data_IF_220509052221
#
_entry.id   IF_220509052221
#
_cell.length_a   1.000
_cell.length_b   1.000
_cell.length_c   1.000
_cell.angle_alpha   90.00
_cell.angle_beta   90.00
_cell.angle_gamma   90.00
#
_symmetry.space_group_name_H-M   'P 1'
#
loop_
_entity.id
_entity.type
_entity.pdbx_description
1 polymer ?
#
# COMPACT_ATOMS: atom_id res chain seq x y z
N UNK A 1 21.42 -21.10 -32.24
CA UNK A 1 20.43 -20.45 -32.29
C UNK A 1 20.13 -20.47 -30.61
N UNK A 2 20.70 -19.27 -30.30
CA UNK A 2 19.82 -18.60 -29.05
C UNK A 2 18.62 -18.45 -28.59
N UNK A 3 17.85 -19.03 -27.70
CA UNK A 3 16.56 -19.32 -27.47
C UNK A 3 16.76 -17.24 -27.01
N UNK A 4 16.08 -16.51 -27.62
CA UNK A 4 15.43 -15.22 -27.33
C UNK A 4 14.03 -15.57 -26.69
N UNK A 5 14.20 -15.73 -25.03
CA UNK A 5 13.59 -16.10 -24.05
C UNK A 5 12.26 -14.64 -24.07
N UNK A 6 11.68 -14.87 -24.47
CA UNK A 6 10.39 -13.73 -24.28
C UNK A 6 10.36 -12.98 -22.83
N UNK A 7 11.37 -11.70 -23.10
CA UNK A 7 10.92 -10.87 -22.00
C UNK A 7 9.22 -10.06 -22.55
N UNK A 8 7.99 -10.08 -22.31
CA UNK A 8 7.25 -10.14 -22.90
C UNK A 8 7.12 -8.62 -22.11
N UNK A 9 7.90 -7.99 -21.27
CA UNK A 9 7.70 -6.78 -20.39
C UNK A 9 9.21 -6.09 -20.41
N UNK A 10 9.20 -4.78 -20.64
CA UNK A 10 10.26 -3.80 -20.01
C UNK A 10 10.76 -4.30 -18.51
N UNK A 11 12.15 -4.58 -18.37
CA UNK A 11 12.64 -4.42 -16.82
C UNK A 11 12.55 -3.22 -16.25
N UNK A 12 11.56 -3.07 -15.16
CA UNK A 12 11.09 -1.93 -14.03
C UNK A 12 12.32 -2.04 -13.18
N UNK A 13 12.66 -0.50 -12.76
CA UNK A 13 13.56 -0.28 -11.30
C UNK A 13 12.72 -0.82 -10.31
N UNK A 14 13.15 -1.94 -9.39
CA UNK A 14 12.47 -2.48 -8.09
C UNK A 14 12.53 -1.46 -6.88
N UNK A 15 13.56 -0.63 -7.14
CA UNK A 15 13.69 0.63 -6.21
C UNK A 15 12.62 1.58 -6.56
N UNK A 16 12.32 2.09 -7.37
CA UNK A 16 11.31 2.39 -7.96
C UNK A 16 10.01 2.49 -7.59
N UNK A 17 9.68 1.09 -7.97
CA UNK A 17 8.43 0.35 -7.68
C UNK A 17 7.93 0.37 -6.30
N UNK A 18 9.32 0.21 -5.30
CA UNK A 18 9.10 0.11 -3.96
C UNK A 18 9.17 1.51 -3.47
N UNK A 19 9.62 2.44 -4.01
CA UNK A 19 9.41 3.66 -3.54
C UNK A 19 8.22 4.75 -3.37
N UNK A 20 7.39 4.20 -4.90
CA UNK A 20 6.10 4.47 -5.09
C UNK A 20 5.14 3.43 -4.81
N UNK A 21 4.75 2.10 -4.04
CA UNK A 21 4.22 1.78 -3.49
C UNK A 21 3.99 1.94 -2.14
N UNK A 22 5.25 2.33 -0.93
CA UNK A 22 5.55 2.66 0.23
C UNK A 22 4.46 3.97 0.15
N UNK A 23 4.81 4.95 -0.68
CA UNK A 23 4.09 6.28 -0.95
C UNK A 23 2.79 6.24 -1.12
N UNK A 24 2.36 5.58 -2.01
CA UNK A 24 0.75 4.99 -1.53
C UNK A 24 0.00 4.76 -0.39
N UNK A 25 0.89 3.68 -0.12
CA UNK A 25 0.63 2.89 1.23
C UNK A 25 0.20 3.95 2.32
N UNK A 26 1.73 5.07 2.63
CA UNK A 26 1.30 5.95 3.65
C UNK A 26 0.42 7.51 3.13
N UNK A 27 0.34 7.56 2.04
CA UNK A 27 -0.70 8.66 1.68
C UNK A 27 -2.50 7.74 2.21
N UNK A 28 -2.46 6.87 1.91
CA UNK A 28 -3.57 5.67 1.96
C UNK A 28 -4.14 6.24 3.63
N UNK A 29 -3.33 6.15 4.78
CA UNK A 29 -3.80 6.56 5.83
C UNK A 29 -4.27 7.88 6.36
N UNK A 30 -3.68 8.67 5.42
CA UNK A 30 -4.99 10.36 5.47
C UNK A 30 -6.09 9.96 4.44
N UNK A 31 -6.20 9.39 3.32
CA UNK A 31 -7.24 9.11 2.86
C UNK A 31 -8.08 8.48 3.14
N UNK A 32 -8.02 7.06 4.59
CA UNK A 32 -9.03 6.44 4.95
C UNK A 32 -9.63 7.49 6.01
N UNK A 33 -8.42 8.18 7.07
CA UNK A 33 -9.02 9.13 7.70
C UNK A 33 -9.99 10.46 7.20
N UNK A 34 -9.75 10.98 5.72
CA UNK A 34 -10.11 11.86 5.14
C UNK A 34 -11.88 11.49 4.32
N UNK A 35 -12.15 9.93 4.28
CA UNK A 35 -13.52 9.57 3.81
C UNK A 35 -14.24 9.27 5.22
N UNK A 36 -13.38 8.65 6.30
CA UNK A 36 -14.25 9.25 7.75
C UNK A 36 -14.83 10.56 8.05
N UNK A 37 -14.19 11.53 7.48
CA UNK A 37 -14.11 12.70 8.36
C UNK A 37 -15.44 13.57 7.57
N UNK A 38 -15.13 12.91 6.14
CA UNK A 38 -16.45 13.57 4.92
C UNK A 38 -17.61 12.54 5.17
N UNK A 39 -17.59 11.86 5.57
CA UNK A 39 -18.79 10.81 6.08
C UNK A 39 -19.51 11.38 6.98
N UNK A 40 -18.67 11.53 8.08
CA UNK A 40 -19.07 11.99 9.74
C UNK A 40 -19.77 13.95 9.25
N UNK A 41 -19.10 14.75 8.18
CA UNK A 41 -19.65 15.89 7.46
C UNK A 41 -20.88 15.70 6.99
N UNK A 42 -20.97 14.54 6.07
CA UNK A 42 -22.39 14.26 5.37
C UNK A 42 -23.62 14.24 6.52
N UNK A 43 -23.43 13.43 7.22
CA UNK A 43 -24.01 13.03 8.15
C UNK A 43 -24.82 13.74 9.33
N UNK A 44 -23.61 14.56 9.54
CA UNK A 44 -23.90 15.55 10.53
C UNK A 44 -24.43 17.46 9.52
N UNK A 45 -24.86 16.84 7.90
CA UNK A 45 -25.19 18.28 7.20
C UNK A 45 -24.37 19.46 7.14
N UNK A 46 -22.95 19.18 7.85
CA UNK A 46 -22.03 20.38 7.75
C UNK A 46 -20.91 20.44 6.53
N UNK A 47 -21.50 21.60 5.88
CA UNK A 47 -20.53 21.88 4.62
C UNK A 47 -19.40 23.00 4.60
N UNK A 48 -18.24 22.45 4.29
CA UNK A 48 -16.87 23.82 4.31
C UNK A 48 -16.74 23.57 5.89
N UNK A 49 -16.55 22.69 6.78
CA UNK A 49 -15.78 22.70 7.65
C UNK A 49 -13.98 23.34 8.21
N UNK A 50 -13.93 22.80 7.02
CA UNK A 50 -12.74 23.58 5.92
C UNK A 50 -12.16 24.31 5.34
N UNK A 51 -10.88 24.64 4.78
CA UNK A 51 -10.67 25.69 3.77
C UNK A 51 -10.47 24.32 2.45
N UNK A 52 -10.95 24.54 1.27
CA UNK A 52 -10.49 23.12 0.30
C UNK A 52 -9.75 23.90 -1.04
N UNK A 53 -8.10 23.28 -0.10
CA UNK A 53 -7.20 24.06 -1.43
C UNK A 53 -7.08 23.25 -2.89
N UNK A 54 -7.76 22.36 -3.08
CA UNK A 54 -7.71 21.49 -4.00
C UNK A 54 -9.33 21.30 -4.43
N UNK A 55 -9.63 20.98 -5.84
CA UNK A 55 -11.08 20.42 -5.48
C UNK A 55 -11.18 19.11 -5.35
N UNK A 56 -12.03 18.29 -4.56
CA UNK A 56 -12.20 17.21 -4.30
C UNK A 56 -12.55 16.25 -5.76
N UNK A 57 -11.57 15.67 -6.13
CA UNK A 57 -11.49 14.86 -6.88
C UNK A 57 -12.20 13.36 -6.28
N UNK A 58 -12.96 12.82 -6.56
CA UNK A 58 -13.83 11.18 -6.36
C UNK A 58 -13.27 10.26 -6.19
N UNK A 59 -11.51 10.46 -6.82
CA UNK A 59 -9.92 9.54 -7.57
C UNK A 59 -10.16 9.36 -5.61
N UNK A 60 -10.26 9.96 -4.22
CA UNK A 60 -9.48 9.67 -3.04
C UNK A 60 -10.25 8.45 -2.71
N UNK A 61 -11.65 8.59 -2.59
CA UNK A 61 -12.20 7.31 -2.20
C UNK A 61 -12.07 5.89 -2.87
N UNK A 62 -12.09 5.58 -4.21
CA UNK A 62 -11.43 5.09 -5.11
C UNK A 62 -10.09 4.70 -5.04
N UNK A 63 -9.17 5.26 -4.53
CA UNK A 63 -8.07 5.07 -4.01
C UNK A 63 -8.00 4.02 -2.97
N UNK A 64 -8.74 4.94 -1.77
CA UNK A 64 -8.83 3.79 -0.80
C UNK A 64 -9.52 2.34 -0.94
N UNK A 65 -10.40 2.18 -1.63
CA UNK A 65 -11.51 1.04 -1.91
C UNK A 65 -10.22 -0.03 -2.81
N UNK A 66 -9.44 0.45 -3.81
CA UNK A 66 -8.14 -0.01 -4.35
C UNK A 66 -7.51 -0.95 -3.32
N UNK A 67 -6.86 0.18 -2.48
CA UNK A 67 -5.84 -0.26 -1.82
C UNK A 67 -5.91 -1.37 -0.54
N UNK A 68 -7.57 -1.05 0.18
CA UNK A 68 -8.14 -1.98 0.77
C UNK A 68 -8.18 -2.87 -0.16
N UNK A 69 -8.94 -3.19 -1.04
CA UNK A 69 -8.82 -4.77 -2.04
C UNK A 69 -7.27 -5.45 -2.34
N UNK A 70 -6.38 -4.68 -2.68
CA UNK A 70 -5.06 -5.22 -2.82
C UNK A 70 -4.44 -5.79 -1.50
N UNK A 71 -4.80 -4.94 -0.49
CA UNK A 71 -4.27 -5.33 1.06
C UNK A 71 -4.95 -6.46 1.58
N UNK A 72 -6.52 -6.81 1.19
CA UNK A 72 -7.25 -7.81 1.30
C UNK A 72 -6.73 -9.07 0.70
N UNK A 73 -6.97 -8.91 -0.72
CA UNK A 73 -6.75 -10.27 -1.56
C UNK A 73 -5.62 -10.29 -2.54
N UNK A 74 -4.48 -9.74 -2.26
CA UNK A 74 -3.41 -9.80 -2.95
C UNK A 74 -2.27 -10.42 -1.73
N UNK A 75 -2.54 -10.43 -1.03
CA UNK A 75 -1.41 -10.83 0.23
C UNK A 75 -2.06 -11.88 0.89
N UNK A 76 -0.82 -12.95 1.10
CA UNK A 76 -1.22 -13.96 2.08
C UNK A 76 -0.88 -12.93 3.47
N UNK A 77 -1.24 -14.05 5.05
CA UNK A 77 -1.98 -13.17 5.89
C UNK A 77 0.21 -12.74 6.84
N UNK A 78 0.97 -13.45 6.09
CA UNK A 78 2.19 -12.79 6.84
C UNK A 78 3.04 -11.53 6.01
N UNK A 79 2.42 -11.73 4.84
CA UNK A 79 2.65 -10.81 3.69
C UNK A 79 2.12 -9.72 4.51
N UNK A 80 0.99 -9.64 4.75
CA UNK A 80 -0.73 -8.06 5.15
C UNK A 80 0.41 -7.92 6.83
N UNK A 81 0.33 -8.87 7.35
CA UNK A 81 0.59 -8.42 8.43
C UNK A 81 2.12 -7.97 8.30
N UNK A 82 3.50 -8.12 7.63
CA UNK A 82 4.32 -7.11 7.77
C UNK A 82 4.52 -6.04 6.92
N UNK A 83 3.00 -6.04 6.09
CA UNK A 83 2.93 -4.45 5.37
C UNK A 83 2.15 -3.36 6.31
N UNK A 84 0.86 -4.09 7.26
CA UNK A 84 0.67 -3.62 8.66
C UNK A 84 1.54 -2.91 9.30
N UNK A 85 2.21 -3.64 10.35
CA UNK A 85 3.18 -3.03 11.30
C UNK A 85 4.27 -1.90 10.05
N UNK A 86 4.43 -2.55 9.24
CA UNK A 86 5.93 -1.56 8.57
C UNK A 86 5.64 -0.50 8.18
N UNK A 87 3.98 -0.15 7.61
CA UNK A 87 3.71 0.71 6.72
C UNK A 87 2.54 2.02 6.81
N UNK A 88 1.65 0.78 7.45
CA UNK A 88 0.28 1.32 8.19
C UNK A 88 0.33 1.77 9.39
N UNK A 89 1.03 0.87 10.38
CA UNK A 89 1.22 1.54 11.88
C UNK A 89 1.62 3.21 12.22
N UNK A 90 1.37 3.80 12.72
CA UNK A 90 1.83 4.76 13.29
C UNK A 90 3.37 5.23 14.00
N UNK A 91 3.27 3.90 14.46
CA UNK A 91 4.41 3.34 15.12
C UNK A 91 5.53 3.01 13.72
N UNK A 92 6.58 3.31 13.93
CA UNK A 92 7.91 3.22 13.27
C UNK A 92 8.66 1.97 13.82
N UNK A 93 8.00 0.75 13.13
CA UNK A 93 8.76 -0.64 14.08
C UNK A 93 10.34 -0.84 12.78
N UNK A 94 11.40 -1.34 13.60
CA UNK A 94 12.66 -1.62 12.91
C UNK A 94 12.85 -3.30 12.57
N UNK A 95 13.16 -3.39 11.10
CA UNK A 95 12.52 -4.43 10.78
C UNK A 95 13.06 -5.90 11.25
N UNK A 96 13.96 -6.00 12.03
CA UNK A 96 14.77 -6.82 13.21
C UNK A 96 13.45 -6.88 14.44
N UNK A 97 12.55 -6.38 14.89
CA UNK A 97 11.78 -6.46 15.62
C UNK A 97 10.50 -7.11 15.24
N UNK A 98 10.05 -6.77 13.57
CA UNK A 98 9.44 -7.35 12.96
C UNK A 98 9.18 -9.08 12.55
N UNK A 99 10.48 -8.94 12.06
CA UNK A 99 10.44 -10.43 12.17
C UNK A 99 10.91 -11.50 12.89
N UNK A 100 11.52 -11.03 14.26
CA UNK A 100 11.14 -11.51 15.52
C UNK A 100 10.19 -11.73 16.17
N UNK A 101 8.82 -10.29 15.94
CA UNK A 101 7.77 -11.24 16.37
C UNK A 101 6.67 -11.62 15.79
N UNK A 102 7.06 -11.93 14.54
CA UNK A 102 6.67 -13.18 13.59
C UNK A 102 7.25 -14.01 13.85
N UNK A 103 8.42 -14.34 14.39
CA UNK A 103 8.82 -15.66 14.09
C UNK A 103 9.68 -16.33 12.94
N UNK A 104 9.99 -14.78 11.91
CA UNK A 104 10.55 -15.09 10.47
C UNK A 104 11.85 -15.40 11.05
N UNK A 105 12.69 -16.16 10.18
CA UNK A 105 13.87 -16.06 9.90
C UNK A 105 14.29 -14.73 9.00
N UNK A 106 15.24 -13.93 9.12
CA UNK A 106 15.59 -12.62 8.29
C UNK A 106 15.79 -12.59 7.13
N UNK A 107 16.28 -13.82 6.28
CA UNK A 107 15.61 -13.88 4.57
C UNK A 107 14.64 -14.26 4.49
N UNK A 108 13.57 -14.63 5.10
CA UNK A 108 12.19 -15.13 4.67
C UNK A 108 11.60 -14.01 4.79
N UNK A 109 11.53 -12.91 5.56
CA UNK A 109 10.94 -11.55 6.07
C UNK A 109 11.23 -10.63 4.69
N UNK A 110 12.51 -10.44 4.77
CA UNK A 110 12.89 -9.92 3.03
C UNK A 110 12.03 -10.46 2.24
N UNK A 111 12.10 -12.14 1.55
CA UNK A 111 11.36 -12.62 0.84
C UNK A 111 9.83 -12.01 0.73
N UNK A 112 9.62 -12.01 1.82
CA UNK A 112 7.60 -11.92 2.15
C UNK A 112 7.36 -10.22 1.67
N UNK A 113 8.95 -9.52 2.76
CA UNK A 113 8.38 -8.18 2.17
C UNK A 113 8.10 -7.99 0.55
N UNK A 114 9.09 -8.38 -0.13
CA UNK A 114 9.58 -8.19 -1.36
C UNK A 114 8.18 -8.35 -2.13
N UNK A 115 7.83 -9.74 -1.59
CA UNK A 115 6.91 -9.91 -2.62
C UNK A 115 5.43 -9.50 -2.38
N UNK A 116 5.50 -8.94 -1.24
CA UNK A 116 3.97 -7.98 -1.08
C UNK A 116 3.90 -7.15 -1.41
N UNK A 117 5.47 -6.27 -1.50
CA UNK A 117 5.23 -5.28 -2.39
C UNK A 117 5.04 -4.92 -3.61
N UNK A 118 5.58 -6.10 -4.66
CA UNK A 118 5.39 -6.43 -5.69
C UNK A 118 3.85 -6.81 -6.24
N UNK A 119 3.54 -7.83 -5.43
CA UNK A 119 1.59 -8.09 -5.21
C UNK A 119 0.83 -6.73 -5.18
N UNK A 120 0.96 -5.83 -4.48
CA UNK A 120 0.18 -4.67 -4.38
C UNK A 120 0.71 -3.60 -5.72
N UNK A 121 1.93 -3.58 -6.02
CA UNK A 121 2.08 -3.14 -7.73
C UNK A 121 1.55 -3.64 -8.54
N UNK A 122 1.60 -4.84 -8.85
CA UNK A 122 0.93 -5.18 -9.66
C UNK A 122 -0.96 -5.66 -9.26
N UNK A 123 -1.33 -5.55 -8.15
CA UNK A 123 -2.78 -5.25 -8.12
C UNK A 123 -3.47 -3.95 -8.15
N UNK A 124 -2.65 -2.70 -7.88
CA UNK A 124 -3.04 -1.58 -8.44
C UNK A 124 -2.76 -1.00 -9.48
N UNK A 125 -1.98 -1.85 -10.02
CA UNK A 125 -2.00 -1.32 -11.95
C UNK A 125 -0.19 -0.73 -11.71
N UNK A 126 0.44 -0.46 -10.95
CA UNK A 126 2.02 0.13 -11.14
C UNK A 126 2.82 -0.39 -12.10
N UNK A 127 2.66 -1.48 -12.09
CA UNK A 127 3.99 -2.75 -13.16
C UNK A 127 2.52 -3.84 -13.61
#
# INVERSE_FOLDING_TARGET
>A
MLAEQLTLLEPVDEKIVRQTVIRELKNYRALKVQLANKKEREEAGVVGLFPVLRKEDNLAELKVKQIERALEYSLDEIEREIIQIKYLESKQTKDINIYMDLGLKKEKYYEKKGAAILNIATSLGII
#
